data_IF_402067603064
#
_entry.id   IF_402067603064
#
_cell.length_a   1.000
_cell.length_b   1.000
_cell.length_c   1.000
_cell.angle_alpha   90.00
_cell.angle_beta   90.00
_cell.angle_gamma   90.00
#
_symmetry.space_group_name_H-M   'P 1'
#
loop_
_entity.id
_entity.type
_entity.pdbx_description
1 polymer ?
#
# COMPACT_ATOMS: atom_id res chain seq x y z
N UNK A 1 3.37 -2.52 -1.52
CA UNK A 1 2.56 -4.30 -2.93
C UNK A 1 1.82 -5.13 -1.84
N UNK A 2 1.08 -5.45 -1.51
CA UNK A 2 0.42 -6.29 -1.05
C UNK A 2 0.66 -7.66 -1.08
N UNK A 3 -0.12 -8.00 -2.85
CA UNK A 3 0.74 -9.00 -3.71
C UNK A 3 1.92 -9.76 -3.49
N UNK A 4 2.87 -8.35 -3.49
CA UNK A 4 4.51 -9.19 -3.91
C UNK A 4 4.96 -9.49 -2.07
N UNK A 5 4.21 -8.68 -1.22
CA UNK A 5 4.77 -9.15 0.33
C UNK A 5 4.21 -10.53 0.41
N UNK A 6 3.09 -10.85 0.12
CA UNK A 6 2.56 -11.89 0.46
C UNK A 6 3.29 -13.29 -0.34
N UNK A 7 3.55 -13.16 -1.73
CA UNK A 7 4.30 -14.27 -2.44
C UNK A 7 5.38 -14.66 -2.00
N UNK A 8 6.45 -13.13 -1.65
CA UNK A 8 7.30 -13.79 -0.65
C UNK A 8 7.18 -14.50 0.62
N UNK A 9 6.36 -14.13 1.40
CA UNK A 9 5.79 -14.75 3.24
C UNK A 9 5.75 -16.33 2.52
N UNK A 10 4.61 -16.48 1.39
CA UNK A 10 4.42 -17.86 1.07
C UNK A 10 5.92 -18.58 0.72
N UNK A 11 6.58 -17.98 -0.12
CA UNK A 11 8.05 -18.42 -0.34
C UNK A 11 8.86 -19.12 0.30
N UNK A 12 9.05 -17.86 1.66
CA UNK A 12 9.56 -17.89 2.64
C UNK A 12 9.06 -19.42 3.88
N UNK A 13 8.31 -19.15 3.85
CA UNK A 13 7.03 -20.40 4.60
C UNK A 13 7.31 -22.10 4.40
N UNK A 14 7.12 -21.53 2.50
CA UNK A 14 7.46 -22.98 1.90
C UNK A 14 9.05 -23.67 2.02
N UNK A 15 9.88 -22.33 2.42
CA UNK A 15 11.39 -22.95 2.15
C UNK A 15 11.24 -23.15 3.74
N UNK A 16 10.91 -23.15 4.40
CA UNK A 16 10.87 -23.78 5.79
C UNK A 16 11.32 -23.04 7.19
N UNK A 17 11.32 -21.17 6.93
CA UNK A 17 11.46 -20.02 7.58
C UNK A 17 9.96 -20.22 8.78
N UNK A 18 10.13 -19.52 9.55
CA UNK A 18 9.01 -18.48 10.42
C UNK A 18 8.74 -17.41 9.97
N UNK A 19 7.49 -17.46 9.64
CA UNK A 19 7.00 -16.11 8.50
C UNK A 19 6.45 -15.37 9.56
N UNK A 20 6.36 -14.23 10.27
CA UNK A 20 5.83 -13.36 10.68
C UNK A 20 5.31 -12.20 9.53
N UNK A 21 4.02 -12.24 9.28
CA UNK A 21 3.75 -11.28 8.32
C UNK A 21 3.11 -10.25 8.79
N UNK A 22 3.33 -8.54 8.64
CA UNK A 22 2.96 -7.43 9.61
C UNK A 22 2.58 -6.93 8.36
N UNK A 23 1.84 -5.40 9.06
CA UNK A 23 1.58 -4.46 8.18
C UNK A 23 1.33 -2.67 8.79
N UNK A 24 2.35 -2.28 8.64
CA UNK A 24 1.75 -0.55 9.05
C UNK A 24 0.86 -0.08 8.78
N UNK A 25 -0.27 0.34 9.87
CA UNK A 25 -1.36 1.27 9.60
C UNK A 25 -1.00 2.41 9.87
N UNK A 26 -0.93 3.43 8.59
CA UNK A 26 -0.92 4.91 8.99
C UNK A 26 -2.24 5.34 9.73
N UNK A 27 -2.24 5.65 10.49
CA UNK A 27 -3.72 6.09 11.60
C UNK A 27 -3.24 7.59 12.11
N UNK A 28 -2.76 7.96 11.79
CA UNK A 28 -2.30 9.07 12.41
C UNK A 28 -2.10 10.79 11.36
N UNK A 29 -2.60 11.95 11.49
CA UNK A 29 -1.89 13.08 10.66
C UNK A 29 -3.03 13.54 10.13
N UNK A 30 -2.94 14.65 9.58
CA UNK A 30 -3.43 15.78 9.31
C UNK A 30 -4.85 15.38 7.89
N UNK A 31 -4.44 14.82 7.24
CA UNK A 31 -5.26 13.90 6.35
C UNK A 31 -6.56 13.37 7.27
N UNK A 32 -6.63 12.18 8.48
CA UNK A 32 -7.16 11.90 8.88
C UNK A 32 -8.39 12.91 9.52
N UNK A 33 -7.68 13.69 10.00
CA UNK A 33 -8.29 14.99 10.49
C UNK A 33 -9.27 15.70 9.76
N UNK A 34 -8.72 15.81 8.26
CA UNK A 34 -9.50 15.91 7.58
C UNK A 34 -10.98 15.54 6.90
N UNK A 35 -10.75 13.96 7.22
CA UNK A 35 -11.95 13.19 6.82
C UNK A 35 -13.25 13.51 7.98
N UNK A 36 -12.30 13.29 9.35
CA UNK A 36 -12.95 13.73 10.39
C UNK A 36 -13.96 15.29 10.69
N UNK A 37 -13.18 16.21 10.23
CA UNK A 37 -14.07 17.32 10.17
C UNK A 37 -14.98 17.29 9.43
N UNK A 38 -14.40 17.02 8.41
CA UNK A 38 -15.90 17.05 7.06
C UNK A 38 -17.27 16.02 7.43
N UNK A 39 -16.49 15.02 8.07
CA UNK A 39 -17.68 14.07 8.40
C UNK A 39 -18.38 14.73 9.61
N UNK A 40 -18.36 15.38 10.78
CA UNK A 40 -18.65 16.43 11.80
C UNK A 40 -19.17 17.16 10.87
N UNK A 41 -18.77 18.32 9.80
CA UNK A 41 -19.18 19.10 9.55
C UNK A 41 -20.84 18.82 8.74
N UNK A 42 -20.78 17.59 7.96
CA UNK A 42 -21.35 17.78 6.57
C UNK A 42 -21.78 15.94 6.30
N UNK A 43 -21.26 15.40 7.30
CA UNK A 43 -22.08 13.76 7.66
C UNK A 43 -23.40 13.60 7.97
N UNK A 44 -24.20 14.61 8.91
CA UNK A 44 -25.68 14.25 9.22
C UNK A 44 -25.52 12.90 10.50
N UNK A 45 -24.33 13.08 10.90
CA UNK A 45 -24.16 11.10 11.58
C UNK A 45 -24.25 9.93 11.02
N UNK A 46 -24.20 9.77 9.73
CA UNK A 46 -24.22 8.75 8.75
C UNK A 46 -23.21 8.21 8.93
N UNK A 47 -23.06 6.61 8.93
CA UNK A 47 -22.38 5.33 8.97
C UNK A 47 -21.99 4.71 7.45
N UNK A 48 -20.94 3.93 7.29
CA UNK A 48 -20.66 3.07 6.66
C UNK A 48 -21.77 2.35 6.63
N UNK A 49 -22.91 1.43 7.40
CA UNK A 49 -23.82 0.97 8.20
C UNK A 49 -25.15 1.79 7.37
N UNK A 50 -25.78 2.99 7.38
CA UNK A 50 -26.74 3.70 7.18
C UNK A 50 -26.43 4.08 5.72
N UNK A 51 -25.34 3.84 5.27
CA UNK A 51 -25.31 4.16 3.47
C UNK A 51 -25.03 3.36 3.16
N UNK A 52 -24.57 1.80 3.21
CA UNK A 52 -23.97 0.90 2.37
C UNK A 52 -22.89 1.21 2.04
N UNK A 53 -22.00 1.97 2.54
CA UNK A 53 -20.81 2.01 1.56
C UNK A 53 -19.56 1.52 2.71
N UNK A 54 -18.95 0.69 1.95
CA UNK A 54 -17.52 -0.01 2.87
C UNK A 54 -16.57 1.08 3.48
N UNK A 55 -16.56 0.73 4.97
CA UNK A 55 -15.90 1.92 6.10
C UNK A 55 -14.84 2.35 5.48
N UNK A 56 -14.31 2.01 4.45
CA UNK A 56 -12.60 2.61 4.06
C UNK A 56 -13.09 3.71 2.69
N UNK A 57 -13.93 3.16 2.23
CA UNK A 57 -14.63 3.79 0.97
C UNK A 57 -15.40 5.32 1.34
N UNK A 58 -16.27 4.93 2.36
CA UNK A 58 -16.91 6.09 3.06
C UNK A 58 -16.79 7.08 4.03
N UNK A 59 -15.32 6.65 4.71
CA UNK A 59 -14.47 7.51 5.57
C UNK A 59 -13.73 8.13 4.46
N UNK A 60 -13.31 7.65 2.79
CA UNK A 60 -12.54 8.46 1.97
C UNK A 60 -13.37 9.86 1.25
N UNK A 61 -14.35 9.07 1.23
CA UNK A 61 -15.30 10.51 0.13
C UNK A 61 -15.27 11.68 1.14
N UNK A 62 -14.77 11.14 2.63
CA UNK A 62 -15.31 12.74 3.47
C UNK A 62 -14.15 13.11 3.34
N UNK A 63 -12.66 12.77 3.17
CA UNK A 63 -11.57 13.25 2.84
C UNK A 63 -11.56 14.36 1.20
N UNK A 64 -12.23 12.83 0.54
CA UNK A 64 -12.65 13.80 -0.82
C UNK A 64 -13.49 15.46 -0.99
N UNK A 65 -14.35 14.89 0.16
CA UNK A 65 -15.18 16.14 0.30
C UNK A 65 -14.67 17.56 0.71
N UNK A 66 -13.70 17.16 1.68
CA UNK A 66 -12.97 17.99 2.24
C UNK A 66 -12.28 18.62 1.87
N UNK A 67 -11.44 17.77 0.75
CA UNK A 67 -10.58 18.50 -0.41
C UNK A 67 -11.45 19.58 -1.52
N UNK A 68 -12.58 18.88 -1.88
CA UNK A 68 -13.54 19.94 -2.74
C UNK A 68 -13.69 21.17 -1.89
N UNK A 69 -14.31 21.05 -0.59
CA UNK A 69 -14.83 22.30 0.01
C UNK A 69 -13.75 23.13 0.50
N UNK A 70 -12.57 22.48 0.46
CA UNK A 70 -11.17 23.58 0.99
C UNK A 70 -10.46 24.06 -0.69
N UNK A 71 -10.96 23.57 -1.57
CA UNK A 71 -10.42 24.21 -2.71
C UNK A 71 -11.87 25.11 -3.21
N UNK A 72 -13.04 25.04 -3.04
CA UNK A 72 -13.83 25.89 -3.02
C UNK A 72 -13.61 27.00 -2.18
N UNK A 73 -13.11 27.09 -1.00
CA UNK A 73 -12.54 28.11 -0.18
C UNK A 73 -11.37 28.74 -0.49
N UNK A 74 -10.48 27.85 -1.29
CA UNK A 74 -9.26 28.72 -1.84
C UNK A 74 -9.84 29.59 -3.28
N UNK A 75 -10.43 29.00 -3.90
CA UNK A 75 -11.35 29.98 -5.03
C UNK A 75 -11.60 31.00 -4.79
N UNK A 76 -12.40 31.29 -3.73
CA UNK A 76 -13.28 32.31 -3.52
C UNK A 76 -12.37 33.09 -2.63
N UNK A 77 -10.94 32.53 -2.10
CA UNK A 77 -10.18 33.52 -1.44
C UNK A 77 -9.37 34.07 -2.39
N UNK A 78 -8.82 33.49 -3.54
CA UNK A 78 -8.08 33.90 -4.82
C UNK A 78 -8.96 35.37 -5.29
N UNK A 79 -10.20 35.41 -5.03
CA UNK A 79 -11.13 36.44 -5.50
C UNK A 79 -11.01 37.65 -4.49
N UNK A 80 -10.28 38.02 -3.33
CA UNK A 80 -9.99 38.87 -2.87
C UNK A 80 -9.18 39.90 -3.07
N UNK A 81 -9.65 41.03 -2.29
CA UNK A 81 -8.29 41.81 -2.44
C UNK A 81 -6.99 41.83 -1.24
N UNK A 82 -7.29 41.16 -0.16
CA UNK A 82 -6.54 40.27 0.46
C UNK A 82 -5.50 39.22 0.01
N UNK A 83 -6.00 38.34 -0.80
CA UNK A 83 -5.49 37.24 -2.04
C UNK A 83 -4.54 38.25 -2.86
N UNK A 84 -5.29 39.02 -3.44
CA UNK A 84 -4.22 40.05 -4.63
C UNK A 84 -3.18 40.74 -3.73
N UNK A 85 -3.07 41.25 -2.92
CA UNK A 85 -2.35 42.01 -1.84
C UNK A 85 -0.86 41.47 -1.93
N UNK A 86 -1.32 39.80 -1.34
CA UNK A 86 -0.51 38.68 -0.92
C UNK A 86 0.27 38.25 -2.16
N UNK A 87 -0.04 38.11 -3.63
CA UNK A 87 0.14 37.89 -4.59
C UNK A 87 1.46 38.87 -5.27
N UNK A 88 1.06 40.25 -5.00
CA UNK A 88 1.51 40.86 -6.02
C UNK A 88 2.52 41.31 -4.96
N UNK A 89 2.22 41.03 -3.39
CA UNK A 89 4.28 41.39 -2.88
C UNK A 89 4.79 40.42 -2.48
N UNK A 90 4.43 38.86 -3.00
CA UNK A 90 5.08 37.59 -2.82
C UNK A 90 5.53 36.99 -4.41
N UNK A 91 4.53 37.52 -5.39
CA UNK A 91 5.42 37.08 -6.49
C UNK A 91 6.64 37.30 -7.04
N UNK A 92 7.37 36.22 -8.06
CA UNK A 92 8.32 36.69 -8.92
C UNK A 92 8.54 36.93 -10.22
N UNK A 93 9.53 37.49 -10.57
CA UNK A 93 9.15 38.54 -11.37
C UNK A 93 8.63 37.70 -12.92
N UNK A 94 8.98 36.18 -13.11
CA UNK A 94 8.60 35.40 -13.89
C UNK A 94 7.70 34.48 -13.79
N UNK A 95 6.81 34.28 -12.48
CA UNK A 95 5.76 33.71 -12.07
C UNK A 95 4.58 33.70 -12.47
N UNK A 96 3.65 32.99 -13.15
CA UNK A 96 2.36 33.27 -13.77
C UNK A 96 1.31 33.24 -12.46
N UNK A 97 0.33 33.95 -12.49
CA UNK A 97 -0.58 33.58 -11.14
C UNK A 97 -0.88 31.98 -10.26
N UNK A 98 -0.98 31.47 -11.64
CA UNK A 98 -1.78 30.01 -11.27
C UNK A 98 -0.25 29.38 -10.81
N UNK A 99 0.68 29.49 -11.11
CA UNK A 99 2.07 29.15 -10.74
C UNK A 99 2.40 29.20 -9.00
N UNK A 100 1.77 30.42 -8.69
CA UNK A 100 1.95 30.95 -7.35
C UNK A 100 1.16 30.36 -6.46
N UNK A 101 -0.33 30.38 -6.94
CA UNK A 101 -1.65 29.55 -6.03
C UNK A 101 -1.03 28.72 -5.86
N UNK A 102 -0.57 27.33 -7.13
CA UNK A 102 -0.39 26.47 -6.55
C UNK A 102 0.68 26.23 -5.67
N UNK A 103 1.52 27.16 -5.41
CA UNK A 103 2.63 26.85 -4.48
C UNK A 103 2.07 27.33 -2.98
N UNK A 104 1.63 28.47 -3.49
CA UNK A 104 0.98 29.05 -2.36
C UNK A 104 -0.16 28.30 -1.02
N UNK A 105 -0.82 27.07 -2.40
CA UNK A 105 -1.99 26.34 -1.30
C UNK A 105 -1.48 25.71 -0.41
N UNK A 106 -0.45 25.46 0.36
CA UNK A 106 0.35 25.17 1.36
C UNK A 106 0.29 25.70 2.64
N UNK A 107 0.47 27.01 2.44
CA UNK A 107 0.52 27.99 3.54
C UNK A 107 -0.66 28.63 3.46
N UNK A 108 -1.65 28.92 2.75
CA UNK A 108 -2.22 28.97 2.63
C UNK A 108 -3.73 27.96 3.69
N UNK A 109 -3.46 26.91 3.02
CA UNK A 109 -4.61 25.98 4.49
C UNK A 109 -3.28 25.77 5.76
N UNK A 110 -2.05 26.47 5.88
CA UNK A 110 -1.72 27.00 6.94
C UNK A 110 -1.95 27.66 8.01
N UNK A 111 -2.10 28.99 7.51
CA UNK A 111 -2.17 30.01 8.14
C UNK A 111 -3.53 31.04 7.71
N UNK A 112 -3.91 30.80 7.00
CA UNK A 112 -5.60 31.59 6.26
C UNK A 112 -6.52 30.78 6.41
N UNK A 113 -6.66 29.81 5.71
CA UNK A 113 -7.91 28.52 5.91
C UNK A 113 -8.39 28.22 7.47
N UNK A 114 -9.51 28.58 7.21
CA UNK A 114 -10.43 28.55 8.44
C UNK A 114 -10.51 27.08 8.57
N UNK A 115 -10.97 26.21 7.45
CA UNK A 115 -11.07 24.73 7.32
C UNK A 115 -9.59 24.39 7.53
N UNK A 116 -8.11 24.79 7.31
CA UNK A 116 -6.81 24.25 7.71
C UNK A 116 -6.55 24.36 9.13
N UNK A 117 -7.44 25.71 9.50
CA UNK A 117 -6.91 25.77 10.76
C UNK A 117 -7.94 24.61 11.68
N UNK A 118 -8.95 24.84 11.94
CA UNK A 118 -9.69 23.32 12.16
C UNK A 118 -9.44 22.09 12.16
N UNK A 119 -8.97 21.78 10.90
CA UNK A 119 -8.52 20.61 10.78
C UNK A 119 -6.83 20.26 11.97
N UNK A 120 -6.05 21.05 11.70
CA UNK A 120 -5.01 21.43 12.48
C UNK A 120 -5.31 21.48 14.22
N UNK A 121 -6.29 22.09 14.15
CA UNK A 121 -7.13 22.50 15.97
C UNK A 121 -7.49 20.76 16.30
N UNK A 122 -8.06 20.07 15.81
CA UNK A 122 -8.60 19.06 15.67
C UNK A 122 -6.84 18.22 16.00
N UNK A 123 -5.97 18.03 15.10
CA UNK A 123 -4.86 17.28 15.26
C UNK A 123 -4.32 17.43 16.79
N UNK A 124 -4.06 18.88 17.17
CA UNK A 124 -3.15 19.44 18.80
C UNK A 124 -4.78 18.18 19.20
N UNK A 125 -5.71 18.43 19.62
CA UNK A 125 -6.55 17.80 19.99
C UNK A 125 -6.55 16.59 20.67
N UNK A 126 -6.60 16.04 19.54
CA UNK A 126 -5.62 14.27 18.67
C UNK A 126 -4.84 14.26 20.05
N UNK A 127 -3.80 14.66 19.70
CA UNK A 127 -2.32 14.32 20.17
C UNK A 127 -2.10 15.02 21.66
N UNK A 128 -3.51 15.90 22.17
CA UNK A 128 -3.33 16.10 23.67
C UNK A 128 -4.52 15.22 23.90
N UNK A 129 -4.89 13.93 23.64
CA UNK A 129 -5.83 12.90 23.99
C UNK A 129 -6.87 13.24 24.49
N UNK A 130 -7.31 14.62 24.14
CA UNK A 130 -9.01 14.91 24.08
C UNK A 130 -10.21 13.95 24.06
N UNK A 131 -10.80 13.61 24.79
CA UNK A 131 -11.77 12.64 24.57
C UNK A 131 -12.82 12.01 23.65
N UNK A 132 -13.59 13.14 23.45
CA UNK A 132 -14.20 13.24 22.02
C UNK A 132 -13.28 13.03 21.12
N UNK A 133 -12.56 13.95 20.84
CA UNK A 133 -11.87 13.93 19.54
C UNK A 133 -10.79 12.55 18.85
N UNK A 134 -10.37 11.66 20.30
CA UNK A 134 -10.17 10.23 20.34
C UNK A 134 -10.98 9.37 20.26
N UNK A 135 -12.48 9.57 20.44
CA UNK A 135 -13.24 8.64 20.58
C UNK A 135 -14.07 8.93 19.04
N UNK A 136 -14.09 9.82 17.89
CA UNK A 136 -14.17 10.25 17.00
C UNK A 136 -12.76 9.21 15.94
N UNK A 137 -12.07 9.73 16.17
CA UNK A 137 -10.80 9.05 15.33
C UNK A 137 -11.10 7.52 15.37
N UNK A 138 -11.49 6.71 16.83
CA UNK A 138 -11.32 5.46 16.82
C UNK A 138 -12.41 4.97 15.91
N UNK A 139 -13.78 5.67 16.63
CA UNK A 139 -14.91 5.32 15.56
C UNK A 139 -14.86 5.19 14.20
N UNK A 140 -13.99 6.61 13.25
CA UNK A 140 -13.71 6.47 11.74
C UNK A 140 -12.53 5.13 11.11
N UNK A 141 -11.47 5.43 12.32
CA UNK A 141 -10.31 4.17 11.66
C UNK A 141 -10.91 2.89 11.57
N UNK A 142 -12.04 2.97 12.69
CA UNK A 142 -12.53 1.51 13.04
C UNK A 142 -13.12 1.08 12.04
N UNK A 143 -13.64 1.78 11.54
CA UNK A 143 -14.60 1.82 10.03
C UNK A 143 -13.86 1.37 8.51
N UNK A 144 -12.62 2.16 8.50
CA UNK A 144 -11.16 1.74 7.97
C UNK A 144 -11.16 0.60 7.86
N UNK A 145 -10.59 0.28 8.98
CA UNK A 145 -10.12 -1.38 9.55
C UNK A 145 -11.13 -2.23 9.04
N UNK A 146 -12.41 -1.95 9.17
CA UNK A 146 -13.34 -3.57 8.63
C UNK A 146 -12.97 -2.93 7.41
N UNK A 147 -12.95 -2.10 6.97
CA UNK A 147 -13.28 -2.30 5.37
C UNK A 147 -11.55 -3.09 4.62
N UNK A 148 -10.85 -2.62 4.79
CA UNK A 148 -9.26 -2.79 4.73
C UNK A 148 -8.96 -4.58 4.59
N UNK A 149 -10.02 -5.02 6.18
CA UNK A 149 -10.18 -6.72 6.49
C UNK A 149 -11.15 -7.06 4.86
N UNK A 150 -12.17 -6.64 4.98
CA UNK A 150 -12.57 -7.01 3.69
C UNK A 150 -12.19 -7.34 2.50
N UNK A 151 -10.75 -6.26 2.16
CA UNK A 151 -10.03 -6.46 1.05
C UNK A 151 -9.51 -7.18 0.74
N UNK A 152 -8.97 -7.60 2.03
CA UNK A 152 -7.59 -8.35 2.78
C UNK A 152 -7.95 -9.90 2.19
N UNK A 153 -9.68 -10.39 3.00
CA UNK A 153 -10.35 -11.63 2.68
C UNK A 153 -10.79 -11.71 1.16
N UNK A 154 -10.92 -10.37 0.37
CA UNK A 154 -11.12 -10.97 -1.07
C UNK A 154 -10.08 -11.34 -1.74
N UNK A 155 -8.48 -10.49 -1.22
CA UNK A 155 -7.45 -10.71 -1.94
C UNK A 155 -6.82 -12.08 -1.34
N UNK A 156 -7.51 -13.25 -0.32
CA UNK A 156 -7.25 -14.00 0.27
C UNK A 156 -5.22 -13.68 0.87
N UNK A 157 -5.33 -12.58 1.83
CA UNK A 157 -3.88 -12.11 1.95
C UNK A 157 -4.13 -11.82 3.50
N UNK A 158 -3.34 -12.17 4.79
CA UNK A 158 -3.43 -12.09 6.18
C UNK A 158 -2.18 -11.48 6.75
N UNK A 159 -2.27 -10.93 7.84
CA UNK A 159 -1.73 -10.42 8.54
C UNK A 159 -1.56 -11.06 10.13
N UNK A 160 -0.74 -11.24 10.77
CA UNK A 160 -0.15 -11.67 12.00
C UNK A 160 -0.52 -10.58 12.92
N UNK A 161 0.52 -9.88 12.81
CA UNK A 161 0.54 -8.26 13.37
C UNK A 161 0.26 -7.24 12.58
N UNK A 162 -0.83 -6.13 12.56
CA UNK A 162 -1.28 -5.23 12.57
C UNK A 162 -0.30 -3.91 13.54
N UNK A 163 0.21 -3.10 12.67
CA UNK A 163 1.50 -2.10 13.68
C UNK A 163 0.14 -0.74 13.37
N UNK A 164 0.43 0.14 14.44
CA UNK A 164 -0.45 1.48 14.38
C UNK A 164 0.81 2.64 14.84
N UNK A 165 0.55 3.80 13.60
CA UNK A 165 2.05 4.45 13.96
C UNK A 165 1.49 5.67 15.24
N UNK A 166 0.46 5.36 15.36
CA UNK A 166 0.23 6.25 16.66
C UNK A 166 0.74 5.24 17.64
N UNK A 167 1.29 4.19 18.11
CA UNK A 167 2.03 3.49 18.94
C UNK A 167 3.07 3.50 18.63
N UNK A 168 3.49 3.76 17.84
CA UNK A 168 5.46 3.68 17.85
C UNK A 168 6.30 5.00 18.24
N UNK A 169 5.63 6.16 17.55
CA UNK A 169 6.05 7.43 17.83
C UNK A 169 6.75 7.73 18.68
N UNK A 170 6.32 7.87 20.00
CA UNK A 170 7.29 7.94 21.57
C UNK A 170 8.41 7.10 21.39
N UNK A 171 8.12 5.42 21.12
CA UNK A 171 9.77 4.71 21.40
C UNK A 171 10.42 5.75 19.95
N UNK A 172 10.43 6.45 18.99
CA UNK A 172 11.14 6.47 18.09
C UNK A 172 11.67 8.06 18.40
N UNK A 173 10.84 8.78 19.13
CA UNK A 173 11.51 9.83 19.99
C UNK A 173 12.69 9.40 21.22
N UNK A 174 12.63 8.96 22.24
CA UNK A 174 13.34 7.89 23.00
C UNK A 174 14.64 7.53 22.40
N UNK A 175 14.88 6.67 21.83
CA UNK A 175 15.83 6.30 20.40
C UNK A 175 16.73 7.87 20.09
N UNK A 176 15.87 8.84 19.23
CA UNK A 176 16.63 9.73 19.21
C UNK A 176 17.85 10.64 20.36
N UNK A 177 16.83 10.94 21.58
CA UNK A 177 17.42 11.17 22.64
C UNK A 177 18.78 10.31 23.36
N UNK A 178 18.82 9.48 23.22
CA UNK A 178 19.63 8.28 23.56
C UNK A 178 20.93 8.61 22.72
N UNK A 179 20.76 8.71 21.11
CA UNK A 179 21.68 9.20 20.30
C UNK A 179 21.84 10.54 20.30
N UNK A 180 21.42 10.96 20.71
CA UNK A 180 21.93 11.98 20.73
C UNK A 180 23.05 12.48 21.99
N UNK A 181 23.26 11.40 22.68
CA UNK A 181 23.83 11.69 24.05
C UNK A 181 24.77 10.70 24.03
N UNK A 182 24.40 9.81 22.65
CA UNK A 182 25.90 8.72 22.29
C UNK A 182 26.75 9.53 20.81
N UNK A 183 26.03 11.05 20.67
CA UNK A 183 26.83 11.69 19.15
C UNK A 183 26.30 10.84 18.70
N UNK A 184 25.25 10.03 17.85
CA UNK A 184 25.08 9.65 16.31
C UNK A 184 24.19 10.53 16.16
N UNK A 185 23.56 11.49 16.86
CA UNK A 185 22.80 12.58 16.48
C UNK A 185 22.86 13.55 16.71
N UNK A 186 23.17 14.85 15.81
CA UNK A 186 23.18 16.27 16.35
C UNK A 186 22.13 17.38 16.44
N UNK A 187 21.96 18.26 17.20
CA UNK A 187 21.54 19.46 16.89
C UNK A 187 21.76 20.69 16.52
N UNK A 188 20.92 21.03 15.53
CA UNK A 188 20.84 22.92 15.51
C UNK A 188 20.69 23.63 16.07
N UNK A 189 20.75 24.97 15.97
CA UNK A 189 20.58 25.97 17.04
C UNK A 189 19.44 26.57 16.72
N UNK A 190 18.26 26.18 15.89
CA UNK A 190 17.52 26.28 15.83
C UNK A 190 16.24 25.32 16.52
N UNK A 191 16.78 24.01 17.37
CA UNK A 191 16.58 23.14 18.05
C UNK A 191 16.06 21.85 17.21
N UNK A 192 16.64 21.92 16.06
CA UNK A 192 16.24 20.56 15.40
C UNK A 192 17.33 19.60 15.33
N UNK A 193 16.67 18.17 15.39
CA UNK A 193 17.67 17.20 15.48
C UNK A 193 17.85 16.26 13.95
N UNK A 194 19.46 16.40 13.75
CA UNK A 194 19.34 15.66 12.09
C UNK A 194 20.53 14.55 12.89
N UNK A 195 20.93 13.59 11.40
CA UNK A 195 22.06 13.06 11.72
C UNK A 195 22.92 13.28 10.31
N UNK A 196 24.19 13.16 10.60
CA UNK A 196 25.45 13.13 9.40
C UNK A 196 25.77 11.97 8.31
N UNK A 197 25.28 11.99 7.17
CA UNK A 197 25.45 10.62 6.97
C UNK A 197 26.25 10.30 5.28
N UNK A 198 27.32 11.82 5.58
CA UNK A 198 28.16 12.03 4.33
C UNK A 198 28.91 11.05 4.29
N UNK A 199 29.98 10.36 5.46
CA UNK A 199 30.38 8.94 5.11
C UNK A 199 29.31 7.76 4.33
N UNK A 200 28.52 7.79 4.29
CA UNK A 200 27.79 6.65 3.58
C UNK A 200 27.10 7.06 2.31
N UNK A 201 27.76 8.43 1.88
CA UNK A 201 27.04 9.01 0.35
C UNK A 201 25.81 8.74 0.72
N UNK A 202 25.34 9.69 1.58
CA UNK A 202 23.67 10.35 1.88
C UNK A 202 23.90 11.53 2.88
N UNK A 203 22.97 12.16 2.56
CA UNK A 203 22.80 13.80 2.91
C UNK A 203 22.56 13.59 4.64
N UNK A 204 22.70 14.89 5.35
CA UNK A 204 21.90 15.14 6.65
C UNK A 204 20.84 14.88 6.49
N UNK A 205 20.14 13.99 7.47
CA UNK A 205 18.58 14.11 7.29
C UNK A 205 18.63 14.30 8.55
N UNK A 206 17.21 15.13 8.75
CA UNK A 206 16.63 15.80 10.00
C UNK A 206 15.30 14.29 10.41
N UNK A 207 15.85 14.26 11.89
CA UNK A 207 15.01 12.98 12.43
C UNK A 207 14.12 13.50 13.27
N UNK A 208 13.98 14.93 14.04
CA UNK A 208 13.02 15.58 14.42
C UNK A 208 13.05 16.79 14.27
N UNK A 209 11.84 17.82 13.76
CA UNK A 209 11.93 19.16 13.63
C UNK A 209 12.18 19.78 15.35
N UNK A 210 12.03 21.45 14.99
CA UNK A 210 12.56 22.25 15.67
C UNK A 210 11.35 22.13 16.86
N UNK A 211 10.19 21.92 17.06
CA UNK A 211 9.08 22.22 18.09
C UNK A 211 8.98 20.84 18.62
N UNK A 212 9.99 19.66 18.05
CA UNK A 212 10.08 18.41 19.00
C UNK A 212 9.05 17.69 18.06
N UNK A 213 8.69 18.02 16.87
CA UNK A 213 7.55 17.60 16.31
C UNK A 213 8.28 15.85 15.52
N UNK A 214 7.69 14.88 15.54
CA UNK A 214 8.35 13.03 14.68
C UNK A 214 8.10 13.36 13.41
N UNK A 215 9.14 13.21 12.61
CA UNK A 215 8.67 12.70 10.81
C UNK A 215 8.59 10.94 10.95
N UNK A 216 8.67 11.21 9.89
CA UNK A 216 8.26 9.63 9.28
C UNK A 216 10.10 8.73 9.78
N UNK A 217 11.25 9.15 8.72
CA UNK A 217 12.23 8.58 9.93
C UNK A 217 11.83 7.95 11.25
N UNK A 218 11.92 9.09 12.15
CA UNK A 218 11.40 8.97 13.72
C UNK A 218 10.97 8.03 13.66
N UNK A 219 9.70 7.53 13.05
CA UNK A 219 8.26 6.71 13.41
C UNK A 219 9.12 5.32 13.29
N UNK A 220 9.59 5.34 11.66
CA UNK A 220 10.72 4.15 11.65
C UNK A 220 11.63 3.88 12.24
N UNK A 221 12.45 4.34 12.93
CA UNK A 221 13.21 3.93 13.91
C UNK A 221 13.08 2.87 15.23
N UNK A 222 11.73 3.91 15.27
CA UNK A 222 10.70 3.27 16.16
C UNK A 222 10.23 1.83 15.90
N UNK A 223 9.47 2.05 14.89
CA UNK A 223 9.05 0.86 14.64
C UNK A 223 9.37 -0.84 14.58
N UNK A 224 10.95 -0.13 13.89
CA UNK A 224 12.07 -0.96 13.64
C UNK A 224 12.36 -1.51 14.92
N UNK A 225 12.44 -1.21 15.80
CA UNK A 225 13.39 -1.59 17.34
C UNK A 225 11.94 -2.44 17.66
N UNK A 226 10.53 -1.47 18.03
CA UNK A 226 9.90 -2.27 18.43
C UNK A 226 9.90 -3.94 17.84
N UNK A 227 9.56 -3.83 16.36
CA UNK A 227 9.69 -5.60 16.26
C UNK A 227 10.69 -6.07 16.23
N UNK A 228 11.49 -5.76 16.19
CA UNK A 228 13.06 -6.67 16.73
C UNK A 228 12.56 -7.25 18.57
N UNK A 229 12.48 -5.89 19.25
CA UNK A 229 12.00 -6.22 20.85
C UNK A 229 10.91 -7.15 20.68
N UNK A 230 9.99 -7.23 20.25
CA UNK A 230 9.08 -8.59 20.45
C UNK A 230 9.25 -9.57 19.69
N UNK A 231 9.91 -10.07 18.24
CA UNK A 231 10.28 -11.24 17.68
C UNK A 231 11.25 -11.85 17.67
N UNK A 232 12.49 -10.79 17.80
CA UNK A 232 13.95 -10.96 17.77
C UNK A 232 14.22 -11.64 16.43
N UNK A 233 13.67 -11.33 15.48
CA UNK A 233 13.74 -11.81 13.62
C UNK A 233 15.25 -12.04 13.80
N UNK A 234 15.84 -12.80 12.94
CA UNK A 234 16.65 -13.01 12.14
C UNK A 234 16.94 -12.20 10.51
N UNK A 235 15.87 -11.60 10.05
CA UNK A 235 15.96 -10.81 9.41
C UNK A 235 14.02 -10.12 8.73
N UNK A 236 14.43 -9.09 8.18
CA UNK A 236 12.85 -8.18 7.70
C UNK A 236 12.92 -7.64 6.48
N UNK A 237 12.07 -8.06 5.92
CA UNK A 237 11.92 -7.90 4.58
C UNK A 237 10.64 -6.49 4.56
N UNK A 238 11.67 -5.36 4.30
CA UNK A 238 10.68 -4.32 3.83
C UNK A 238 9.58 -4.07 2.09
N UNK A 239 8.84 -4.05 1.91
CA UNK A 239 7.96 -4.42 0.96
C UNK A 239 7.64 -2.93 0.16
N UNK A 240 8.22 -1.83 -0.51
CA UNK A 240 7.40 -0.58 -0.31
C UNK A 240 8.11 -0.07 -1.55
N UNK A 241 7.41 0.51 -2.12
CA UNK A 241 7.83 1.45 -3.55
C UNK A 241 9.19 1.81 -3.48
N UNK A 242 9.37 2.04 -5.26
CA UNK A 242 10.90 2.77 -5.49
C UNK A 242 11.10 4.17 -5.23
N UNK A 243 9.85 4.54 -4.85
CA UNK A 243 9.81 6.17 -4.29
C UNK A 243 10.77 6.24 -3.26
N UNK A 244 10.54 5.56 -2.24
CA UNK A 244 11.12 5.53 -1.08
C UNK A 244 12.36 4.77 -0.92
N UNK A 245 12.74 4.21 -1.94
CA UNK A 245 14.29 3.92 -2.09
C UNK A 245 15.60 4.60 -0.95
N UNK A 246 15.08 6.19 -1.04
CA UNK A 246 16.56 6.76 -0.31
C UNK A 246 16.15 6.62 1.07
N UNK A 247 14.84 6.84 1.50
CA UNK A 247 14.27 6.63 2.95
C UNK A 247 14.64 5.38 3.68
N UNK A 248 15.03 4.21 2.79
CA UNK A 248 15.02 2.79 3.43
C UNK A 248 16.35 2.60 3.76
N UNK A 249 17.44 3.50 2.62
CA UNK A 249 18.94 3.49 2.53
C UNK A 249 19.43 4.66 3.64
N UNK A 250 19.08 5.20 4.31
CA UNK A 250 18.88 6.37 5.22
C UNK A 250 18.57 5.58 6.66
N UNK A 251 17.05 4.59 6.38
CA UNK A 251 16.55 3.85 8.01
C UNK A 251 17.82 3.30 8.28
N UNK A 252 18.48 2.25 7.24
CA UNK A 252 19.41 1.17 7.54
C UNK A 252 20.93 1.24 8.08
N UNK A 253 20.77 2.56 7.66
CA UNK A 253 22.41 3.41 8.10
C UNK A 253 22.06 3.72 9.43
N UNK A 254 20.73 4.72 9.50
CA UNK A 254 20.90 4.95 11.07
C UNK A 254 20.76 3.69 11.77
N UNK A 255 20.05 2.77 11.75
CA UNK A 255 19.87 1.79 12.11
C UNK A 255 21.14 1.12 12.84
N UNK A 256 22.34 1.30 11.81
CA UNK A 256 23.88 0.73 11.76
C UNK A 256 24.86 1.33 13.00
N UNK A 257 24.24 2.53 12.82
CA UNK A 257 24.90 3.71 13.45
C UNK A 257 24.47 3.79 15.05
N UNK A 258 23.16 3.92 14.87
CA UNK A 258 22.71 3.50 16.69
C UNK A 258 23.48 2.28 17.06
N UNK A 259 23.64 0.81 16.32
CA UNK A 259 24.52 -0.01 17.01
C UNK A 259 23.57 -1.11 17.36
N UNK A 260 22.67 -1.22 16.53
CA UNK A 260 21.05 -2.01 16.72
C UNK A 260 21.69 -3.71 15.85
N UNK A 261 21.51 -4.79 16.62
CA UNK A 261 21.84 -5.75 16.20
C UNK A 261 21.54 -6.18 14.67
N UNK A 262 20.54 -6.01 14.76
CA UNK A 262 19.53 -6.38 13.66
C UNK A 262 19.77 -5.34 12.22
N UNK A 263 20.74 -4.47 12.04
CA UNK A 263 20.28 -2.87 11.59
C UNK A 263 20.96 -4.00 9.65
N UNK A 264 21.71 -4.70 10.15
CA UNK A 264 22.53 -5.77 8.69
C UNK A 264 20.94 -6.78 8.15
N UNK A 265 20.37 -7.39 8.59
CA UNK A 265 19.43 -8.25 8.11
C UNK A 265 18.40 -7.55 7.51
N UNK A 266 18.06 -6.58 7.60
CA UNK A 266 17.16 -5.38 7.29
C UNK A 266 17.45 -5.50 5.30
N UNK A 267 16.46 -5.55 4.67
CA UNK A 267 15.91 -5.75 3.16
C UNK A 267 14.84 -5.10 3.16
N UNK A 268 15.48 -4.02 2.18
CA UNK A 268 14.14 -3.25 1.23
C UNK A 268 13.80 -3.93 -0.02
N UNK A 269 13.02 -4.87 -0.59
CA UNK A 269 12.38 -5.57 -1.36
C UNK A 269 11.32 -4.58 -2.52
N UNK A 270 12.37 -3.64 -2.73
CA UNK A 270 11.80 -2.49 -3.94
C UNK A 270 10.74 -2.56 -4.95
N UNK A 271 9.65 -2.21 -5.14
CA UNK A 271 8.95 -2.29 -6.28
C UNK A 271 8.60 -1.26 -6.92
N UNK A 272 8.35 -1.35 -8.44
CA UNK A 272 8.22 -0.12 -9.12
C UNK A 272 6.61 -0.23 -9.29
N UNK A 273 6.36 1.00 -9.85
CA UNK A 273 4.74 1.79 -9.28
C UNK A 273 4.29 0.64 -10.89
N UNK A 274 2.96 0.72 -10.38
CA UNK A 274 1.67 -0.19 -11.42
C UNK A 274 0.67 1.19 -11.70
N UNK A 275 0.87 0.92 -13.27
CA UNK A 275 0.39 2.21 -14.17
C UNK A 275 -0.92 1.59 -14.97
N UNK A 276 -1.92 2.53 -14.97
CA UNK A 276 -3.28 1.57 -16.04
C UNK A 276 -3.22 2.19 -17.81
N UNK A 277 -3.27 1.41 -18.22
CA UNK A 277 -3.17 1.74 -19.77
C UNK A 277 -3.99 3.21 -20.20
N UNK A 278 -5.17 3.06 -19.60
CA UNK A 278 -5.99 4.83 -19.17
C UNK A 278 -5.05 5.88 -18.53
N UNK A 279 -3.63 5.68 -17.91
CA UNK A 279 -2.99 6.40 -17.36
C UNK A 279 -2.41 5.84 -15.42
N UNK A 280 -2.36 6.67 -14.87
CA UNK A 280 -2.21 6.79 -13.68
C UNK A 280 -3.04 5.90 -13.17
N UNK A 281 -3.26 5.56 -11.94
CA UNK A 281 -4.47 5.09 -11.05
C UNK A 281 -5.17 5.99 -10.82
N UNK A 282 -5.72 7.15 -11.75
CA UNK A 282 -6.40 8.55 -11.33
C UNK A 282 -7.32 8.20 -12.64
N UNK A 283 -8.86 7.77 -12.37
CA UNK A 283 -9.82 8.40 -13.43
C UNK A 283 -9.69 9.71 -13.52
N UNK A 284 -9.71 10.09 -15.05
CA UNK A 284 -10.29 11.17 -15.56
C UNK A 284 -11.31 12.01 -14.84
N UNK A 285 -12.28 11.54 -13.70
CA UNK A 285 -12.61 12.49 -12.61
C UNK A 285 -11.94 12.57 -11.11
N UNK A 286 -10.94 12.39 -11.41
CA UNK A 286 -10.34 12.39 -10.12
C UNK A 286 -10.47 10.98 -8.75
N UNK A 287 -11.17 10.81 -9.39
CA UNK A 287 -11.22 8.96 -8.64
C UNK A 287 -9.97 8.42 -8.50
N UNK A 288 -9.51 8.24 -7.42
CA UNK A 288 -8.26 6.86 -7.34
C UNK A 288 -8.59 5.93 -7.41
N UNK A 289 -8.02 4.87 -8.53
CA UNK A 289 -8.72 3.17 -8.41
C UNK A 289 -8.50 2.56 -7.30
N UNK A 290 -9.37 2.14 -6.73
CA UNK A 290 -9.19 1.95 -5.40
C UNK A 290 -8.90 -0.06 -5.38
N UNK A 291 -8.28 -0.75 -5.06
CA UNK A 291 -8.60 -2.17 -5.08
C UNK A 291 -9.39 -2.96 -5.37
N UNK A 292 -10.48 -2.85 -4.69
CA UNK A 292 -11.51 -3.50 -4.76
C UNK A 292 -12.42 -3.39 -6.24
N UNK A 293 -12.29 -1.47 -6.89
CA UNK A 293 -12.57 -1.56 -8.23
C UNK A 293 -11.57 -2.61 -9.28
N UNK A 294 -10.36 -2.71 -8.49
CA UNK A 294 -9.68 -3.47 -9.64
C UNK A 294 -10.07 -4.79 -9.45
N UNK A 295 -10.26 -5.25 -8.75
CA UNK A 295 -10.58 -6.70 -8.00
C UNK A 295 -11.86 -6.76 -9.29
N UNK A 296 -12.82 -5.96 -8.74
CA UNK A 296 -14.33 -6.30 -9.55
C UNK A 296 -14.19 -6.08 -11.10
N UNK A 297 -13.00 -5.25 -11.68
CA UNK A 297 -12.98 -5.00 -13.08
C UNK A 297 -12.24 -6.50 -13.82
N UNK A 298 -11.25 -6.75 -13.16
CA UNK A 298 -10.46 -8.00 -13.11
C UNK A 298 -11.41 -9.45 -13.29
N UNK A 299 -12.47 -9.20 -12.52
CA UNK A 299 -13.57 -10.49 -12.32
C UNK A 299 -14.30 -10.00 -13.90
N UNK A 300 -14.66 -8.92 -13.61
CA UNK A 300 -15.80 -8.62 -15.02
C UNK A 300 -15.12 -8.91 -16.33
N UNK A 301 -13.72 -8.62 -16.55
CA UNK A 301 -13.28 -8.96 -17.70
C UNK A 301 -13.24 -10.69 -17.78
N UNK A 302 -13.02 -11.69 -17.07
CA UNK A 302 -12.83 -12.78 -16.95
C UNK A 302 -14.19 -13.25 -17.55
N UNK A 303 -15.29 -12.82 -16.17
CA UNK A 303 -16.79 -13.17 -17.14
C UNK A 303 -17.20 -12.95 -18.60
N UNK A 304 -16.58 -12.05 -19.09
CA UNK A 304 -16.83 -11.53 -20.42
C UNK A 304 -15.81 -12.19 -21.66
N UNK A 305 -15.07 -12.87 -21.04
CA UNK A 305 -13.82 -13.28 -21.86
C UNK A 305 -14.68 -15.16 -21.79
N UNK A 306 -15.48 -15.50 -20.93
CA UNK A 306 -15.88 -16.83 -20.35
C UNK A 306 -17.01 -16.82 -21.25
N UNK A 307 -17.99 -15.94 -21.47
CA UNK A 307 -19.35 -15.68 -22.22
C UNK A 307 -18.82 -15.31 -23.40
N UNK A 308 -18.17 -15.01 -24.01
CA UNK A 308 -17.33 -15.10 -25.49
C UNK A 308 -17.35 -16.29 -25.74
N UNK A 309 -16.40 -17.24 -24.80
CA UNK A 309 -16.38 -18.75 -25.45
C UNK A 309 -17.80 -19.81 -25.07
N UNK A 310 -18.66 -19.32 -24.83
CA UNK A 310 -19.96 -20.19 -24.72
C UNK A 310 -19.59 -20.66 -23.34
N UNK A 311 -18.72 -20.89 -22.38
CA UNK A 311 -18.24 -21.45 -21.37
C UNK A 311 -19.78 -21.11 -20.03
N UNK A 312 -20.75 -20.00 -20.36
CA UNK A 312 -21.12 -19.45 -19.23
C UNK A 312 -22.85 -18.94 -19.68
N UNK A 313 -23.63 -19.62 -19.23
CA UNK A 313 -24.55 -19.49 -19.86
C UNK A 313 -24.72 -17.90 -18.81
N UNK A 314 -26.27 -17.06 -19.04
CA UNK A 314 -26.43 -15.97 -18.29
C UNK A 314 -26.90 -15.81 -16.77
N UNK A 315 -26.77 -16.74 -16.12
CA UNK A 315 -26.98 -17.38 -15.00
C UNK A 315 -26.69 -16.85 -13.71
N UNK A 316 -26.94 -16.27 -12.60
CA UNK A 316 -26.20 -16.09 -11.20
C UNK A 316 -26.01 -17.23 -10.35
N UNK A 317 -25.41 -17.99 -11.37
CA UNK A 317 -24.73 -19.00 -10.19
C UNK A 317 -24.15 -18.91 -9.69
N UNK A 318 -23.97 -19.77 -7.96
CA UNK A 318 -22.86 -19.12 -7.11
C UNK A 318 -21.77 -19.40 -7.46
N UNK A 319 -21.72 -21.08 -7.96
CA UNK A 319 -20.51 -22.05 -8.75
C UNK A 319 -19.93 -21.10 -9.76
N UNK A 320 -20.59 -20.27 -10.84
CA UNK A 320 -19.68 -20.14 -11.61
C UNK A 320 -19.23 -18.73 -10.86
N UNK A 321 -19.73 -18.37 -10.60
CA UNK A 321 -19.22 -16.75 -9.82
C UNK A 321 -18.20 -16.97 -9.15
N UNK A 322 -18.00 -18.25 -8.37
CA UNK A 322 -17.57 -18.46 -7.43
C UNK A 322 -15.98 -19.27 -8.35
N UNK A 323 -15.95 -19.59 -9.61
CA UNK A 323 -14.99 -19.74 -10.25
C UNK A 323 -14.28 -18.51 -10.95
N UNK A 324 -14.98 -17.57 -11.67
CA UNK A 324 -14.93 -16.35 -12.50
C UNK A 324 -14.27 -15.70 -11.17
N UNK A 325 -14.52 -15.54 -9.95
CA UNK A 325 -13.52 -14.77 -8.74
C UNK A 325 -11.88 -15.70 -9.17
N UNK A 326 -12.42 -17.35 -9.07
CA UNK A 326 -10.86 -17.27 -8.67
C UNK A 326 -9.97 -17.11 -10.12
N UNK A 327 -10.76 -17.31 -11.19
CA UNK A 327 -9.66 -16.78 -12.65
C UNK A 327 -9.53 -15.19 -12.55
N UNK A 328 -10.22 -14.09 -12.27
CA UNK A 328 -10.06 -12.80 -12.01
C UNK A 328 -8.81 -12.51 -11.42
N UNK A 329 -8.92 -13.23 -10.07
CA UNK A 329 -8.06 -13.30 -8.81
C UNK A 329 -6.49 -13.87 -9.27
N UNK A 330 -6.58 -15.18 -10.12
CA UNK A 330 -4.99 -15.12 -10.57
C UNK A 330 -4.45 -14.96 -11.87
N UNK A 331 -5.77 -13.81 -12.57
CA UNK A 331 -5.12 -12.78 -13.57
C UNK A 331 -4.71 -11.88 -12.54
N UNK A 332 -4.82 -11.19 -11.72
CA UNK A 332 -4.65 -9.96 -11.16
C UNK A 332 -3.37 -10.30 -10.19
N UNK A 333 -3.26 -11.19 -9.59
CA UNK A 333 -2.11 -11.83 -8.44
C UNK A 333 -0.73 -12.32 -9.52
N UNK A 334 -1.64 -12.72 -10.19
CA UNK A 334 -0.08 -13.56 -11.64
C UNK A 334 0.16 -11.82 -12.25
N UNK A 335 -0.10 -11.64 -12.42
CA UNK A 335 0.16 -10.33 -13.72
C UNK A 335 1.17 -9.40 -12.28
N UNK A 336 0.39 -9.33 -11.34
CA UNK A 336 1.43 -8.87 -10.99
C UNK A 336 2.77 -8.91 -10.05
N UNK A 337 2.63 -10.66 -10.01
CA UNK A 337 3.89 -11.20 -9.59
C UNK A 337 5.02 -11.62 -10.68
N UNK A 338 4.52 -12.17 -11.93
CA UNK A 338 5.31 -12.02 -13.38
C UNK A 338 6.47 -11.16 -13.48
N UNK A 339 6.36 -10.38 -13.19
CA UNK A 339 7.38 -8.98 -13.40
C UNK A 339 8.16 -8.71 -12.42
N UNK A 340 9.71 -8.42 -12.74
CA UNK A 340 10.60 -7.95 -11.83
C UNK A 340 9.99 -7.28 -11.10
N UNK A 341 10.38 -6.82 -9.78
CA UNK A 341 9.79 -5.81 -8.65
C UNK A 341 10.07 -4.89 -9.14
N UNK A 342 11.23 -4.67 -9.28
CA UNK A 342 11.96 -2.86 -9.57
C UNK A 342 11.17 -2.70 -10.67
N UNK A 343 10.51 -3.43 -11.64
CA UNK A 343 10.23 -2.59 -13.23
C UNK A 343 8.93 -1.90 -13.16
N UNK A 344 8.84 -1.14 -13.36
CA UNK A 344 7.30 -0.53 -13.64
C UNK A 344 6.98 -1.20 -14.53
N UNK A 345 5.12 -1.11 -14.62
CA UNK A 345 4.75 -1.83 -14.70
C UNK A 345 3.35 -1.59 -15.38
N UNK A 346 2.70 -1.71 -16.95
CA UNK A 346 1.30 -1.03 -16.78
C UNK A 346 0.24 -2.16 -16.75
N UNK A 347 -0.44 -2.43 -16.15
CA UNK A 347 -1.51 -3.50 -15.61
C UNK A 347 -2.91 -3.46 -16.64
N UNK A 348 -3.00 -4.53 -17.36
CA UNK A 348 -4.05 -4.07 -18.80
C UNK A 348 -5.10 -5.14 -17.94
N UNK A 349 -6.12 -4.92 -17.30
CA UNK A 349 -7.07 -5.76 -16.86
C UNK A 349 -7.64 -7.06 -17.77
N UNK A 350 -7.65 -6.40 -19.31
CA UNK A 350 -8.15 -7.66 -20.06
C UNK A 350 -6.89 -8.29 -20.93
N UNK A 351 -5.88 -7.74 -20.77
CA UNK A 351 -4.46 -8.73 -21.25
C UNK A 351 -4.28 -9.57 -20.34
N UNK A 352 -4.63 -9.11 -18.63
CA UNK A 352 -4.50 -10.46 -17.74
C UNK A 352 -5.33 -11.19 -17.70
N UNK A 353 -6.52 -11.45 -17.84
CA UNK A 353 -7.49 -12.31 -18.00
C UNK A 353 -7.71 -13.43 -19.50
N UNK A 354 -6.10 -13.37 -20.38
CA UNK A 354 -6.16 -13.82 -21.23
C UNK A 354 -5.96 -15.47 -21.06
N UNK A 355 -6.40 -16.21 -22.08
CA UNK A 355 -5.86 -17.48 -21.62
C UNK A 355 -4.55 -18.28 -22.75
N UNK A 356 -3.99 -17.64 -23.27
CA UNK A 356 -2.64 -17.71 -24.28
C UNK A 356 -2.15 -16.77 -23.32
N UNK A 357 -0.55 -17.07 -23.70
CA UNK A 357 0.70 -16.35 -22.84
C UNK A 357 0.93 -16.75 -21.32
N UNK A 358 1.29 -15.45 -20.68
CA UNK A 358 2.50 -16.07 -19.34
C UNK A 358 0.97 -15.32 -18.48
N UNK A 359 -0.05 -15.90 -18.50
CA UNK A 359 -1.03 -15.60 -17.28
C UNK A 359 -1.88 -16.60 -16.26
N UNK A 360 -1.91 -15.35 -14.92
CA UNK A 360 -3.02 -16.90 -14.03
C UNK A 360 -4.02 -17.39 -14.87
N UNK A 361 -4.70 -16.71 -15.93
CA UNK A 361 -6.14 -17.81 -16.25
C UNK A 361 -4.91 -19.14 -17.11
N UNK A 362 -4.15 -18.94 -17.83
CA UNK A 362 -3.49 -20.10 -18.45
C UNK A 362 -3.05 -21.03 -17.61
N UNK A 363 -2.75 -20.83 -16.78
CA UNK A 363 -2.24 -21.92 -15.43
C UNK A 363 -3.21 -22.64 -15.11
N UNK A 364 -4.19 -21.59 -14.64
CA UNK A 364 -5.07 -22.53 -13.85
C UNK A 364 -5.72 -23.31 -15.11
N UNK A 365 -5.93 -23.00 -16.44
CA UNK A 365 -6.36 -23.78 -17.62
C UNK A 365 -5.48 -24.74 -17.71
N UNK A 366 -4.33 -24.70 -17.76
CA UNK A 366 -3.39 -25.83 -18.20
C UNK A 366 -3.63 -27.01 -17.11
N UNK A 367 -3.44 -26.58 -15.65
CA UNK A 367 -4.54 -27.10 -14.19
C UNK A 367 -5.03 -28.24 -14.66
N UNK A 368 -6.68 -27.39 -15.20
CA UNK A 368 -7.45 -28.32 -15.41
C UNK A 368 -7.27 -29.44 -16.44
N UNK A 369 -6.56 -29.09 -17.43
CA UNK A 369 -6.31 -29.80 -18.42
C UNK A 369 -5.51 -31.63 -18.30
N UNK A 370 -4.59 -31.09 -17.18
CA UNK A 370 -3.48 -32.07 -16.56
C UNK A 370 -4.93 -32.73 -15.65
N UNK A 371 -5.54 -32.43 -15.17
CA UNK A 371 -6.73 -33.13 -14.12
C UNK A 371 -7.30 -33.82 -15.19
N UNK A 372 -7.98 -33.32 -16.34
CA UNK A 372 -9.06 -33.91 -17.16
C UNK A 372 -7.80 -35.23 -17.48
N UNK A 373 -7.09 -35.03 -18.29
CA UNK A 373 -6.36 -36.28 -18.48
C UNK A 373 -6.20 -37.08 -17.67
N UNK A 374 -5.90 -37.00 -16.50
CA UNK A 374 -5.74 -38.17 -14.92
C UNK A 374 -7.19 -38.30 -15.00
N UNK A 375 -8.15 -38.44 -14.79
CA UNK A 375 -9.41 -38.18 -14.47
C UNK A 375 -9.57 -39.38 -15.86
N UNK A 376 -9.51 -39.11 -17.01
CA UNK A 376 -10.31 -39.74 -18.31
C UNK A 376 -9.26 -41.19 -18.14
N UNK A 377 -7.80 -41.36 -17.62
CA UNK A 377 -6.78 -42.59 -17.54
C UNK A 377 -7.45 -43.44 -16.40
N UNK A 378 -7.99 -42.24 -15.59
CA UNK A 378 -8.63 -43.36 -14.15
C UNK A 378 -10.00 -43.89 -14.70
N UNK A 379 -10.78 -43.06 -15.62
CA UNK A 379 -11.79 -43.81 -16.08
C UNK A 379 -11.95 -45.01 -17.14
N UNK A 380 -10.37 -44.75 -17.50
CA UNK A 380 -10.16 -45.84 -18.64
C UNK A 380 -9.80 -46.85 -17.76
N UNK A 381 -9.64 -46.92 -16.80
CA UNK A 381 -8.60 -48.23 -16.03
C UNK A 381 -7.05 -48.12 -16.40
N UNK A 382 -6.66 -46.86 -16.43
CA UNK A 382 -5.09 -46.87 -16.93
C UNK A 382 -4.41 -47.53 -16.04
N UNK A 383 -3.56 -48.29 -15.98
CA UNK A 383 -2.79 -47.93 -14.40
C UNK A 383 -1.32 -47.44 -14.64
N UNK A 384 -1.38 -46.52 -14.41
CA UNK A 384 -0.11 -45.24 -14.73
C UNK A 384 1.08 -46.23 -13.57
N UNK A 385 1.39 -47.15 -12.78
CA UNK A 385 2.38 -47.37 -12.46
C UNK A 385 3.31 -48.27 -13.90
N UNK A 386 2.82 -48.70 -14.57
CA UNK A 386 3.34 -49.11 -16.12
C UNK A 386 4.19 -48.05 -16.51
N UNK A 387 4.30 -47.00 -16.09
CA UNK A 387 5.47 -46.04 -16.54
C UNK A 387 7.25 -46.57 -15.70
N UNK A 388 7.27 -47.40 -15.63
CA UNK A 388 8.79 -48.08 -14.55
C UNK A 388 8.78 -49.25 -15.55
N UNK A 389 8.03 -49.30 -16.64
CA UNK A 389 8.61 -50.43 -17.77
C UNK A 389 8.70 -49.57 -18.96
N UNK A 390 8.81 -48.13 -19.05
CA UNK A 390 9.58 -47.22 -20.00
C UNK A 390 10.47 -47.37 -20.29
N UNK A 391 11.38 -48.09 -21.24
CA UNK A 391 12.86 -48.21 -21.83
C UNK A 391 13.40 -46.90 -22.68
N UNK A 392 12.26 -46.26 -23.11
CA UNK A 392 13.12 -45.34 -24.43
C UNK A 392 11.69 -43.61 -23.84
N UNK A 393 12.44 -42.83 -23.57
CA UNK A 393 11.62 -41.35 -23.86
C UNK A 393 11.93 -40.55 -24.68
N UNK A 394 10.96 -40.07 -25.34
CA UNK A 394 10.77 -39.04 -26.25
C UNK A 394 11.49 -37.91 -25.74
N UNK A 395 11.86 -37.18 -26.73
CA UNK A 395 12.67 -35.70 -26.33
C UNK A 395 11.92 -34.96 -25.50
N UNK A 396 10.75 -34.71 -25.75
CA UNK A 396 9.64 -33.92 -25.20
C UNK A 396 9.48 -34.41 -23.76
N UNK A 397 9.54 -35.84 -23.66
CA UNK A 397 8.94 -36.67 -22.23
C UNK A 397 10.55 -35.73 -21.28
N UNK A 398 11.69 -36.31 -22.25
CA UNK A 398 12.96 -35.85 -20.80
C UNK A 398 13.27 -34.49 -20.78
N UNK A 399 12.53 -33.40 -21.59
CA UNK A 399 12.49 -32.30 -21.72
C UNK A 399 11.67 -31.85 -20.67
N UNK A 400 10.53 -32.22 -20.24
CA UNK A 400 9.64 -32.14 -19.16
C UNK A 400 9.74 -32.83 -17.68
N UNK A 401 10.42 -34.02 -17.96
CA UNK A 401 11.13 -34.35 -17.13
C UNK A 401 11.82 -33.72 -16.05
N UNK A 402 13.05 -32.94 -16.98
CA UNK A 402 13.95 -32.10 -16.38
C UNK A 402 13.58 -30.56 -16.05
N UNK A 403 12.44 -30.26 -16.55
CA UNK A 403 11.88 -29.29 -16.21
C UNK A 403 11.06 -29.27 -14.83
N UNK A 404 10.50 -30.58 -14.51
CA UNK A 404 10.40 -30.82 -12.91
C UNK A 404 11.02 -31.03 -11.99
N UNK A 405 12.41 -31.09 -12.33
CA UNK A 405 13.19 -31.48 -10.98
C UNK A 405 13.93 -30.24 -10.86
N UNK A 406 13.47 -29.12 -11.85
CA UNK A 406 14.18 -27.35 -11.58
C UNK A 406 13.13 -26.93 -10.05
N UNK A 407 11.94 -27.88 -9.78
CA UNK A 407 11.35 -27.09 -8.55
C UNK A 407 11.52 -28.05 -7.46
N UNK A 408 12.67 -27.74 -6.67
CA UNK A 408 13.52 -28.50 -5.81
C UNK A 408 11.91 -29.09 -4.79
#
# INVERSE_FOLDING_TARGET
>A
NILLGWSCAQILDAAGYEVIKVQIVNDRGIAICKSMLAWQLYGENSTPASTGIKGDHFVGNYYVEFESRFRAEYAAWQSTDAAIAVYESNKKEDQSEAEFFNAFKNQYFNDYSALGQAAKAMLLQWEAGDPETVALWKRMNGWVYEGFNETYKALGVTFDKLYYESDTYLLGKDIIEKGLKTGVFYQKPDNSIWIDLEEAKLDHKLVLRSDGTSVYMTQDIGTATMRYEEFGFDKMVYVVADEQNYHFQVLFEIMKRLGAPYADNMHHLSYGMVELPTGKMKSREGTVVDADDLIAEVIGEARKAAEERGAVEQAEDPEQQAILRKIGLAALKFFIVKVQPKKWMTFDPKESVDLQGHTGPYIQYSYVRVNKVCQRAADEGIDLSSYQQYAQLFLFEIRLSQKSTHFP
#
